data_IF_166392618005
#
_entry.id   IF_166392618005
#
_cell.length_a   1.000
_cell.length_b   1.000
_cell.length_c   1.000
_cell.angle_alpha   90.00
_cell.angle_beta   90.00
_cell.angle_gamma   90.00
#
_symmetry.space_group_name_H-M   'P 1'
#
loop_
_entity.id
_entity.type
_entity.pdbx_description
1 polymer ?
#
# COMPACT_ATOMS: atom_id res chain seq x y z
N UNK A 1 -45.42 -24.04 -28.07
CA UNK A 1 -45.13 -23.21 -29.83
C UNK A 1 -42.77 -23.94 -29.47
N UNK A 2 -42.73 -24.87 -29.81
CA UNK A 2 -41.27 -25.33 -29.62
C UNK A 2 -40.09 -24.76 -30.59
N UNK A 3 -39.71 -23.40 -29.73
CA UNK A 3 -38.41 -22.71 -30.46
C UNK A 3 -37.19 -23.80 -31.22
N UNK A 4 -36.74 -24.08 -31.96
CA UNK A 4 -35.96 -24.84 -33.16
C UNK A 4 -34.90 -24.68 -31.97
N UNK A 5 -33.93 -25.42 -31.62
CA UNK A 5 -32.23 -24.76 -30.96
C UNK A 5 -32.07 -24.23 -31.60
N UNK A 6 -31.50 -24.30 -33.29
CA UNK A 6 -30.83 -22.93 -33.77
C UNK A 6 -31.62 -21.56 -33.69
N UNK A 7 -33.28 -21.36 -33.70
CA UNK A 7 -33.67 -20.27 -33.43
C UNK A 7 -32.97 -19.61 -31.91
N UNK A 8 -32.74 -20.30 -31.25
CA UNK A 8 -32.25 -19.89 -29.74
C UNK A 8 -30.54 -19.14 -30.26
N UNK A 9 -29.98 -20.27 -30.73
CA UNK A 9 -28.51 -20.28 -30.93
C UNK A 9 -28.57 -18.43 -31.98
N UNK A 10 -29.30 -18.57 -32.90
CA UNK A 10 -28.99 -17.43 -33.50
C UNK A 10 -29.76 -15.89 -32.68
N UNK A 11 -30.71 -15.98 -32.34
CA UNK A 11 -31.24 -15.28 -31.12
C UNK A 11 -30.15 -14.91 -29.86
N UNK A 12 -29.14 -15.73 -29.79
CA UNK A 12 -28.00 -15.33 -28.92
C UNK A 12 -26.89 -14.60 -29.78
N UNK A 13 -26.78 -15.10 -30.64
CA UNK A 13 -25.55 -14.61 -31.82
C UNK A 13 -26.18 -13.10 -32.21
N UNK A 14 -27.25 -12.27 -31.80
CA UNK A 14 -27.88 -10.88 -32.64
C UNK A 14 -27.78 -10.39 -30.92
N UNK A 15 -28.21 -10.71 -30.23
CA UNK A 15 -28.16 -10.45 -28.90
C UNK A 15 -26.19 -10.05 -28.26
N UNK A 16 -25.83 -10.71 -28.83
CA UNK A 16 -24.17 -10.57 -28.71
C UNK A 16 -23.91 -9.26 -29.57
N UNK A 17 -24.01 -9.36 -30.52
CA UNK A 17 -23.96 -8.24 -32.00
C UNK A 17 -23.87 -6.94 -31.36
N UNK A 18 -25.55 -7.39 -31.08
CA UNK A 18 -25.81 -6.05 -30.84
C UNK A 18 -25.62 -5.29 -29.09
N UNK A 19 -25.22 -6.24 -28.13
CA UNK A 19 -24.60 -5.56 -26.95
C UNK A 19 -23.07 -5.33 -27.36
N UNK A 20 -22.10 -5.90 -28.55
CA UNK A 20 -20.93 -5.51 -28.97
C UNK A 20 -21.59 -4.52 -29.60
N UNK A 21 -21.75 -4.03 -30.38
CA UNK A 21 -22.33 -2.34 -31.06
C UNK A 21 -22.47 -1.23 -30.19
N UNK A 22 -23.87 -2.35 -28.95
CA UNK A 22 -24.09 -1.17 -28.04
C UNK A 22 -23.20 -0.66 -27.02
N UNK A 23 -22.09 -1.59 -27.16
CA UNK A 23 -20.73 -1.20 -26.17
C UNK A 23 -19.70 -0.11 -26.91
N UNK A 24 -19.96 -0.44 -28.59
CA UNK A 24 -18.73 1.31 -29.07
C UNK A 24 -19.48 1.91 -29.45
N UNK A 25 -20.59 1.80 -29.41
CA UNK A 25 -21.41 3.40 -29.20
C UNK A 25 -21.13 4.03 -28.00
N UNK A 26 -21.25 3.17 -26.86
CA UNK A 26 -21.10 4.07 -25.23
C UNK A 26 -19.69 4.32 -25.17
N UNK A 27 -18.68 3.44 -25.53
CA UNK A 27 -17.26 3.97 -25.29
C UNK A 27 -16.93 5.21 -26.39
N UNK A 28 -17.44 5.17 -27.30
CA UNK A 28 -17.15 6.30 -28.31
C UNK A 28 -17.65 7.62 -27.81
N UNK A 29 -18.89 7.76 -27.13
CA UNK A 29 -19.92 8.54 -26.63
C UNK A 29 -18.73 9.06 -25.15
N UNK A 30 -18.29 8.33 -24.69
CA UNK A 30 -17.67 8.47 -23.40
C UNK A 30 -15.97 8.92 -24.09
N UNK A 31 -15.54 8.47 -24.75
CA UNK A 31 -14.50 9.06 -24.93
C UNK A 31 -14.49 10.85 -25.57
N UNK A 32 -15.38 10.99 -26.62
CA UNK A 32 -16.12 12.46 -26.85
C UNK A 32 -16.50 12.98 -25.25
N UNK A 33 -17.10 12.80 -24.21
CA UNK A 33 -17.77 13.57 -23.33
C UNK A 33 -16.29 13.57 -22.53
N UNK A 34 -15.16 12.20 -22.25
CA UNK A 34 -13.53 12.45 -21.98
C UNK A 34 -13.16 13.71 -22.68
N UNK A 35 -12.98 13.69 -23.41
CA UNK A 35 -12.28 15.23 -24.48
C UNK A 35 -12.98 16.32 -23.80
N UNK A 36 -14.00 16.27 -23.48
CA UNK A 36 -14.95 17.62 -23.21
C UNK A 36 -14.49 18.30 -22.17
N UNK A 37 -14.74 17.12 -21.31
CA UNK A 37 -14.51 17.32 -19.52
C UNK A 37 -12.70 17.71 -19.31
N UNK A 38 -12.16 17.41 -20.09
CA UNK A 38 -10.68 17.39 -20.22
C UNK A 38 -10.11 19.06 -20.42
N UNK A 39 -11.16 19.78 -20.91
CA UNK A 39 -10.37 21.04 -21.75
C UNK A 39 -10.56 22.34 -20.60
N UNK A 40 -11.42 22.03 -19.51
CA UNK A 40 -11.65 22.68 -18.46
C UNK A 40 -10.97 22.45 -17.35
N UNK A 41 -10.21 21.24 -17.29
CA UNK A 41 -9.50 20.66 -16.09
C UNK A 41 -8.59 21.48 -15.54
N UNK A 42 -8.38 22.92 -14.55
CA UNK A 42 -7.42 23.77 -14.05
C UNK A 42 -5.96 22.52 -14.06
N UNK A 43 -6.04 21.29 -13.55
CA UNK A 43 -4.67 20.71 -12.88
C UNK A 43 -4.50 19.42 -14.51
N UNK A 44 -4.99 19.67 -15.79
CA UNK A 44 -4.78 19.35 -17.01
C UNK A 44 -3.47 20.12 -17.46
N UNK A 45 -2.22 20.20 -17.35
CA UNK A 45 -0.79 20.27 -18.29
C UNK A 45 -0.75 19.83 -19.29
N UNK A 46 -0.37 20.04 -20.43
CA UNK A 46 -0.37 19.69 -21.59
C UNK A 46 -0.36 18.01 -21.86
N UNK A 47 -1.86 18.04 -21.26
CA UNK A 47 -2.35 16.27 -21.37
C UNK A 47 -2.15 15.52 -20.43
N UNK A 48 -1.79 16.02 -19.37
CA UNK A 48 -1.09 15.97 -18.13
C UNK A 48 -2.03 16.07 -16.69
N UNK A 49 -2.68 15.46 -16.21
CA UNK A 49 -3.53 15.66 -15.11
C UNK A 49 -2.39 15.60 -13.68
N UNK A 50 -2.43 16.40 -13.62
CA UNK A 50 -1.06 17.30 -12.49
C UNK A 50 -2.03 16.99 -11.12
N UNK A 51 -1.31 15.72 -10.26
CA UNK A 51 -2.00 15.52 -8.72
C UNK A 51 -1.45 16.71 -7.75
N UNK A 52 -1.98 17.02 -6.98
CA UNK A 52 -1.42 17.85 -5.77
C UNK A 52 -1.59 17.25 -4.33
N UNK A 53 -0.44 17.47 -3.70
CA UNK A 53 -0.59 16.74 -2.49
C UNK A 53 -1.11 18.24 -1.58
N UNK A 54 -0.50 19.19 -1.64
CA UNK A 54 -1.00 20.67 -0.97
C UNK A 54 -0.76 21.77 -2.29
N UNK A 55 -0.95 22.72 -2.20
CA UNK A 55 -1.17 23.86 -3.11
C UNK A 55 0.74 24.41 -3.28
N UNK A 56 0.65 23.87 -4.92
CA UNK A 56 2.15 24.10 -5.11
C UNK A 56 3.08 23.07 -4.78
N UNK A 57 2.47 21.81 -4.64
CA UNK A 57 3.15 20.70 -4.57
C UNK A 57 2.51 19.79 -5.58
N UNK A 58 2.98 18.93 -6.35
CA UNK A 58 2.75 18.05 -6.87
C UNK A 58 3.39 16.42 -6.57
N UNK A 59 2.32 15.53 -6.86
CA UNK A 59 2.81 14.19 -6.19
C UNK A 59 3.31 13.66 -8.06
N UNK A 60 4.55 14.23 -7.83
CA UNK A 60 5.15 14.04 -9.46
C UNK A 60 5.27 12.42 -9.51
N UNK A 61 5.60 11.42 -8.65
CA UNK A 61 5.26 10.13 -8.98
C UNK A 61 3.83 9.37 -9.90
N UNK A 62 3.49 9.65 -9.27
CA UNK A 62 1.44 9.32 -9.25
C UNK A 62 1.06 9.82 -10.39
N UNK A 63 1.15 11.28 -10.89
CA UNK A 63 1.07 12.25 -11.96
C UNK A 63 1.74 11.16 -13.15
N UNK A 64 2.89 10.86 -12.92
CA UNK A 64 3.52 10.24 -14.03
C UNK A 64 3.30 8.56 -14.21
N UNK A 65 2.59 8.36 -13.18
CA UNK A 65 2.01 6.69 -13.32
C UNK A 65 0.61 6.81 -13.69
N UNK A 66 -0.25 7.92 -13.59
CA UNK A 66 -1.20 7.83 -14.07
C UNK A 66 -1.30 8.41 -15.66
N UNK A 67 -0.33 8.98 -16.06
CA UNK A 67 -0.23 9.35 -17.18
C UNK A 67 0.07 8.53 -18.12
N UNK A 68 1.19 7.39 -17.51
CA UNK A 68 1.35 6.15 -18.28
C UNK A 68 0.61 5.14 -18.31
N UNK A 69 -0.21 4.83 -17.47
CA UNK A 69 -1.41 4.19 -17.98
C UNK A 69 -2.46 4.69 -18.56
N UNK A 70 -3.18 5.99 -18.64
CA UNK A 70 -4.03 6.60 -19.77
C UNK A 70 -3.22 6.31 -21.01
N UNK A 71 -1.89 6.61 -21.35
CA UNK A 71 -1.24 6.70 -22.63
C UNK A 71 -1.41 5.06 -22.98
N UNK A 72 -1.17 4.12 -22.12
CA UNK A 72 -1.28 2.62 -22.28
C UNK A 72 -2.11 2.20 -22.80
N UNK A 73 -3.38 2.41 -21.93
CA UNK A 73 -4.71 1.79 -22.58
C UNK A 73 -5.34 2.82 -23.43
N UNK A 74 -4.74 4.21 -24.34
CA UNK A 74 -4.79 4.28 -25.56
C UNK A 74 -4.15 3.56 -26.68
N UNK A 75 -3.28 3.51 -26.32
CA UNK A 75 -2.10 2.36 -27.17
C UNK A 75 -2.91 1.03 -27.66
N UNK A 76 -3.63 0.72 -26.17
CA UNK A 76 -4.11 -0.47 -26.33
C UNK A 76 -5.42 -0.13 -27.13
N UNK A 77 -6.21 0.40 -27.16
CA UNK A 77 -7.30 0.92 -27.45
C UNK A 77 -6.92 1.22 -29.15
N UNK A 78 -6.04 1.48 -29.49
CA UNK A 78 -5.26 2.01 -31.00
C UNK A 78 -4.88 0.68 -31.78
N UNK A 79 -4.51 -0.20 -30.92
CA UNK A 79 -3.92 -1.84 -31.20
C UNK A 79 -2.72 -1.51 -31.15
N UNK A 80 -2.29 -0.41 -31.08
CA UNK A 80 -0.48 -0.47 -31.08
C UNK A 80 -0.04 -1.10 -30.15
N UNK A 81 1.08 -1.69 -30.68
CA UNK A 81 1.90 -2.67 -29.53
C UNK A 81 2.50 -1.88 -28.25
N UNK A 82 1.91 -2.24 -26.94
CA UNK A 82 2.37 -1.87 -25.63
C UNK A 82 3.95 -2.14 -25.37
N UNK A 83 4.75 -0.97 -25.67
CA UNK A 83 6.20 -1.45 -25.26
C UNK A 83 6.88 -0.83 -24.11
N UNK A 84 7.75 -1.17 -23.27
CA UNK A 84 7.70 -0.66 -22.42
C UNK A 84 8.72 0.81 -22.48
N UNK A 85 9.19 0.86 -23.70
CA UNK A 85 9.92 2.21 -23.52
C UNK A 85 8.88 3.02 -24.43
N UNK A 86 7.45 2.60 -24.78
CA UNK A 86 6.60 4.30 -24.72
C UNK A 86 6.02 4.12 -23.58
N UNK A 87 6.03 3.17 -22.58
CA UNK A 87 5.25 3.28 -21.60
C UNK A 87 6.57 4.18 -20.03
N UNK A 88 7.72 4.23 -20.25
CA UNK A 88 8.57 4.67 -19.77
C UNK A 88 8.84 6.37 -20.25
N UNK A 89 8.42 6.51 -21.48
CA UNK A 89 8.71 7.99 -22.33
C UNK A 89 7.29 8.76 -21.63
N UNK A 90 6.72 7.83 -21.91
CA UNK A 90 5.04 8.41 -20.95
C UNK A 90 5.32 8.67 -19.58
N UNK A 91 5.78 8.01 -18.59
CA UNK A 91 5.89 8.13 -17.68
C UNK A 91 6.96 9.42 -17.18
N UNK A 92 8.08 9.40 -17.94
CA UNK A 92 9.09 10.89 -17.97
C UNK A 92 8.47 12.19 -18.58
N UNK A 93 7.40 11.88 -19.29
CA UNK A 93 7.09 13.20 -20.00
C UNK A 93 5.92 13.93 -18.54
N UNK A 94 5.24 12.44 -18.05
CA UNK A 94 4.41 12.77 -16.99
C UNK A 94 5.32 13.81 -15.20
N UNK A 95 6.01 12.74 -15.43
CA UNK A 95 7.23 13.44 -14.35
C UNK A 95 7.79 14.99 -14.44
N UNK A 96 7.99 14.84 -15.54
CA UNK A 96 8.66 16.32 -16.09
C UNK A 96 7.82 17.74 -15.44
N UNK A 97 6.80 17.60 -16.88
CA UNK A 97 5.41 18.33 -16.31
C UNK A 97 5.00 18.53 -14.79
N UNK A 98 4.90 17.23 -14.02
CA UNK A 98 4.75 17.69 -12.35
C UNK A 98 5.44 18.21 -11.78
N UNK A 99 7.01 17.88 -12.51
CA UNK A 99 8.05 18.57 -11.66
C UNK A 99 7.90 19.94 -12.16
N UNK A 100 7.60 20.91 -13.02
CA UNK A 100 7.47 22.05 -13.79
C UNK A 100 6.54 22.79 -13.08
N UNK A 101 5.58 21.98 -12.84
CA UNK A 101 4.16 22.82 -12.35
C UNK A 101 4.32 22.85 -10.67
N UNK A 102 4.83 21.55 -10.26
CA UNK A 102 4.43 21.64 -8.74
C UNK A 102 5.74 20.92 -8.12
N UNK A 103 7.23 21.17 -8.63
CA UNK A 103 8.15 20.78 -8.03
C UNK A 103 8.28 21.64 -6.40
N UNK A 104 8.07 22.88 -6.24
CA UNK A 104 8.26 23.09 -4.72
C UNK A 104 9.41 23.09 -4.15
N UNK A 105 10.53 23.94 -5.23
CA UNK A 105 12.09 23.76 -5.05
C UNK A 105 12.49 22.57 -4.62
N UNK A 106 12.54 21.33 -5.09
CA UNK A 106 12.47 20.13 -4.79
C UNK A 106 13.41 20.15 -6.32
N UNK A 107 14.50 19.64 -6.15
CA UNK A 107 15.36 18.88 -7.15
C UNK A 107 14.48 17.85 -7.92
N UNK A 108 14.61 17.83 -9.08
CA UNK A 108 14.08 16.29 -9.70
C UNK A 108 14.82 15.04 -9.43
N UNK A 109 14.09 14.24 -8.99
CA UNK A 109 14.21 12.40 -8.45
C UNK A 109 14.00 11.76 -9.33
N UNK A 110 13.86 11.56 -10.28
CA UNK A 110 13.36 10.67 -11.17
C UNK A 110 14.07 9.43 -11.17
N UNK A 111 13.12 8.07 -10.78
CA UNK A 111 13.67 6.67 -10.77
C UNK A 111 14.49 6.23 -11.38
N UNK A 112 15.53 5.81 -11.12
CA UNK A 112 16.96 5.29 -12.07
C UNK A 112 15.81 4.36 -12.66
N UNK A 113 16.35 3.87 -13.78
CA UNK A 113 16.25 3.25 -15.36
C UNK A 113 15.53 1.74 -15.06
N UNK A 114 16.32 1.00 -14.14
CA UNK A 114 15.70 -0.27 -13.83
C UNK A 114 14.27 -0.31 -12.98
N UNK A 115 14.20 0.67 -12.34
CA UNK A 115 12.90 1.11 -11.64
C UNK A 115 11.72 1.73 -12.69
N UNK A 116 12.15 2.35 -13.86
CA UNK A 116 11.35 2.89 -14.71
C UNK A 116 10.76 1.57 -15.43
N UNK A 117 11.51 0.35 -15.60
CA UNK A 117 11.62 -0.75 -16.68
C UNK A 117 10.51 -1.43 -15.49
N UNK A 118 10.73 -1.67 -14.32
CA UNK A 118 10.04 -2.34 -13.72
C UNK A 118 8.44 -1.82 -13.48
N UNK A 119 8.22 -0.60 -13.30
CA UNK A 119 7.10 0.26 -13.65
C UNK A 119 6.23 0.43 -14.92
N UNK A 120 7.17 0.42 -16.28
CA UNK A 120 6.57 0.28 -17.26
C UNK A 120 6.30 -1.08 -17.40
N UNK A 121 6.53 -2.47 -16.83
CA UNK A 121 6.43 -3.83 -17.01
C UNK A 121 5.01 -3.95 -16.48
N UNK A 122 4.51 -3.49 -14.85
CA UNK A 122 3.80 -2.99 -13.98
C UNK A 122 2.21 -2.80 -14.55
N UNK A 123 2.47 -0.99 -15.52
CA UNK A 123 1.55 -0.59 -16.28
C UNK A 123 1.24 -1.22 -17.64
N UNK A 124 2.10 -1.98 -18.26
CA UNK A 124 1.48 -3.24 -18.99
C UNK A 124 0.67 -4.30 -18.48
N UNK A 125 1.07 -4.82 -17.29
CA UNK A 125 0.22 -6.04 -16.77
C UNK A 125 -0.83 -5.25 -16.26
N UNK A 126 -0.77 -3.97 -15.84
CA UNK A 126 -2.41 -3.52 -15.70
C UNK A 126 -3.06 -3.26 -17.14
N UNK A 127 -2.56 -2.82 -17.99
CA UNK A 127 -3.33 -2.20 -18.79
C UNK A 127 -3.64 -3.62 -19.63
N UNK A 128 -3.26 -4.67 -19.81
CA UNK A 128 -3.33 -6.04 -20.60
C UNK A 128 -4.43 -6.95 -19.88
N UNK A 129 -4.42 -6.88 -18.38
CA UNK A 129 -5.24 -8.05 -17.01
C UNK A 129 -6.21 -6.73 -17.09
N UNK A 130 -6.60 -6.01 -17.18
CA UNK A 130 -8.04 -5.23 -17.28
C UNK A 130 -8.88 -5.94 -17.47
N UNK A 131 -9.24 -7.08 -17.18
CA UNK A 131 -10.80 -7.72 -17.30
C UNK A 131 -11.65 -6.86 -17.38
N UNK A 132 -12.56 -6.56 -18.14
CA UNK A 132 -13.90 -6.37 -18.91
C UNK A 132 -14.68 -6.81 -17.52
N UNK A 133 -14.67 -5.40 -16.42
CA UNK A 133 -15.43 -5.63 -15.27
C UNK A 133 -16.89 -5.18 -15.83
N UNK A 134 -18.10 -5.78 -16.34
CA UNK A 134 -19.10 -6.22 -16.73
C UNK A 134 -19.58 -5.33 -15.69
N UNK A 135 -20.37 -3.94 -15.83
CA UNK A 135 -21.16 -3.03 -15.35
C UNK A 135 -21.29 -3.44 -14.05
N UNK A 136 -20.51 -2.71 -13.06
CA UNK A 136 -21.29 -2.64 -11.91
C UNK A 136 -20.38 -1.57 -10.72
N UNK A 137 -20.61 -0.54 -10.88
CA UNK A 137 -19.89 0.17 -9.96
C UNK A 137 -20.13 -0.11 -8.89
N UNK A 138 -19.15 -0.45 -8.43
CA UNK A 138 -18.19 -1.23 -7.41
C UNK A 138 -17.97 0.26 -6.69
N UNK A 139 -18.17 0.71 -5.24
CA UNK A 139 -17.89 1.72 -4.34
C UNK A 139 -16.82 1.89 -3.93
N UNK A 140 -15.90 3.44 -4.22
CA UNK A 140 -14.38 3.59 -4.00
C UNK A 140 -14.02 2.56 -2.74
N UNK A 141 -13.56 1.32 -2.58
CA UNK A 141 -13.25 1.21 -1.07
C UNK A 141 -13.37 -0.40 -0.92
N UNK A 142 -13.81 -1.08 -1.58
CA UNK A 142 -14.28 -2.81 -1.83
C UNK A 142 -13.11 -4.01 -2.66
N UNK A 143 -12.29 -3.70 -1.75
CA UNK A 143 -11.40 -4.76 -2.36
C UNK A 143 -11.60 -6.13 -3.19
N UNK A 144 -11.65 -6.41 -4.12
CA UNK A 144 -12.34 -7.36 -5.12
C UNK A 144 -11.99 -8.66 -4.92
N UNK A 145 -13.04 -9.63 -4.95
CA UNK A 145 -12.76 -11.22 -4.25
C UNK A 145 -11.50 -11.54 -5.14
N UNK A 146 -11.41 -10.94 -6.45
CA UNK A 146 -9.44 -11.55 -6.75
C UNK A 146 -8.22 -10.48 -6.29
N UNK A 147 -8.57 -9.35 -5.86
CA UNK A 147 -7.61 -9.07 -5.42
C UNK A 147 -7.02 -9.40 -3.79
N UNK A 148 -8.21 -9.79 -2.64
CA UNK A 148 -8.23 -10.77 -2.00
C UNK A 148 -7.18 -11.49 -1.90
N UNK A 149 -8.03 -12.47 -3.24
CA UNK A 149 -6.72 -13.84 -3.53
C UNK A 149 -5.94 -13.64 -3.75
N UNK A 150 -5.79 -12.71 -4.92
CA UNK A 150 -4.35 -12.38 -4.93
C UNK A 150 -3.03 -11.61 -3.98
N UNK A 151 -3.68 -10.95 -2.65
CA UNK A 151 -3.10 -10.13 -1.60
C UNK A 151 -2.68 -11.65 -0.93
N UNK A 152 -3.74 -12.28 -0.57
CA UNK A 152 -3.75 -13.78 0.30
C UNK A 152 -2.39 -14.93 -0.49
N UNK A 153 -2.33 -14.11 -1.16
CA UNK A 153 -1.54 -15.70 -2.08
C UNK A 153 -0.36 -14.41 -2.16
N UNK A 154 -0.07 -13.51 -2.06
CA UNK A 154 1.32 -12.60 -2.50
C UNK A 154 2.07 -12.80 -1.31
N UNK A 155 1.29 -12.37 0.17
CA UNK A 155 1.59 -13.13 1.50
C UNK A 155 2.39 -14.54 1.79
N UNK A 156 1.65 -15.76 1.24
CA UNK A 156 1.89 -16.89 1.37
C UNK A 156 3.25 -17.02 0.13
N UNK A 157 3.06 -16.40 -1.01
CA UNK A 157 4.09 -16.79 -1.42
C UNK A 157 5.80 -16.31 -0.73
N UNK A 158 5.60 -14.94 -0.39
CA UNK A 158 6.75 -14.76 0.12
C UNK A 158 6.96 -15.13 1.62
N UNK A 159 6.37 -15.39 2.11
CA UNK A 159 6.49 -16.51 3.10
C UNK A 159 7.48 -17.81 3.71
N UNK A 160 6.87 -18.40 2.21
CA UNK A 160 7.22 -19.53 1.67
C UNK A 160 8.88 -19.14 1.32
N UNK A 161 8.67 -18.14 -0.09
CA UNK A 161 10.40 -17.40 0.00
C UNK A 161 11.30 -17.32 1.10
N UNK A 162 10.62 -17.40 1.98
CA UNK A 162 11.39 -16.45 3.18
C UNK A 162 11.47 -17.30 4.26
N UNK A 163 10.57 -18.31 4.52
CA UNK A 163 11.01 -20.04 5.32
C UNK A 163 12.11 -21.19 4.11
N UNK A 164 11.84 -20.98 2.60
CA UNK A 164 13.21 -21.81 1.77
C UNK A 164 14.54 -20.81 2.04
N UNK A 165 14.43 -19.76 2.24
CA UNK A 165 15.99 -18.88 2.63
C UNK A 165 16.41 -19.41 3.63
N UNK A 166 15.62 -19.33 5.17
CA UNK A 166 16.04 -20.18 6.39
C UNK A 166 16.56 -21.12 6.12
N UNK A 167 16.19 -22.09 5.15
CA UNK A 167 16.40 -23.38 5.34
C UNK A 167 17.92 -24.02 4.25
N UNK A 168 17.59 -23.03 3.24
CA UNK A 168 18.68 -23.24 2.07
C UNK A 168 19.74 -22.00 2.45
N UNK A 169 19.98 -21.29 3.35
CA UNK A 169 20.74 -20.41 3.67
C UNK A 169 21.08 -20.20 4.68
N UNK A 170 20.84 -20.47 6.15
CA UNK A 170 20.52 -20.31 6.96
C UNK A 170 21.61 -18.86 7.95
N UNK A 171 22.61 -18.50 6.87
CA UNK A 171 23.54 -17.90 7.27
C UNK A 171 24.03 -16.76 6.37
N UNK A 172 23.09 -16.87 5.01
CA UNK A 172 23.28 -15.86 4.05
C UNK A 172 23.07 -14.62 4.50
N UNK A 173 23.35 -13.54 3.44
CA UNK A 173 23.30 -12.28 4.24
C UNK A 173 21.79 -11.58 4.50
N UNK A 174 20.55 -12.36 3.98
CA UNK A 174 19.55 -12.06 4.33
C UNK A 174 19.12 -12.59 5.75
N UNK A 175 19.25 -13.63 6.26
CA UNK A 175 19.28 -14.59 7.41
C UNK A 175 20.06 -13.62 8.40
N UNK A 176 21.34 -13.58 8.35
CA UNK A 176 22.20 -12.65 9.08
C UNK A 176 21.44 -11.43 9.29
N UNK A 177 21.29 -10.61 8.22
CA UNK A 177 20.22 -8.71 8.14
C UNK A 177 19.05 -8.94 9.17
N UNK A 178 18.33 -10.34 9.09
CA UNK A 178 17.11 -10.40 9.54
C UNK A 178 17.78 -10.65 11.56
N UNK A 179 17.93 -11.57 11.86
CA UNK A 179 19.46 -12.17 13.10
C UNK A 179 19.65 -10.76 13.91
N UNK A 180 20.24 -9.80 13.14
CA UNK A 180 20.79 -8.61 13.56
C UNK A 180 19.39 -7.54 13.93
N UNK A 181 18.58 -7.39 12.92
CA UNK A 181 17.92 -6.45 13.03
C UNK A 181 17.10 -7.11 14.98
N UNK A 182 16.76 -8.52 14.45
CA UNK A 182 15.54 -8.86 15.63
C UNK A 182 16.77 -8.81 17.12
N UNK A 183 18.22 -8.69 17.04
CA UNK A 183 18.95 -8.60 17.99
C UNK A 183 18.98 -7.53 18.36
N UNK A 184 18.82 -6.59 17.50
CA UNK A 184 18.88 -4.79 17.85
C UNK A 184 17.48 -4.33 18.72
N UNK A 185 16.38 -5.38 18.07
CA UNK A 185 15.27 -4.99 19.02
C UNK A 185 14.87 -5.33 19.70
N UNK A 186 15.45 -6.44 20.38
CA UNK A 186 15.26 -7.12 21.95
C UNK A 186 16.33 -6.59 22.76
N UNK A 187 17.49 -5.93 21.93
CA UNK A 187 18.42 -5.32 23.06
C UNK A 187 17.71 -3.96 23.51
N UNK A 188 16.44 -3.30 22.14
CA UNK A 188 16.09 -2.39 23.14
C UNK A 188 14.76 -2.73 24.01
N UNK A 189 14.00 -3.63 23.91
CA UNK A 189 13.00 -3.98 24.30
C UNK A 189 13.61 -4.40 25.72
N UNK A 190 14.74 -5.09 26.01
CA UNK A 190 15.51 -5.20 27.24
C UNK A 190 15.74 -4.14 28.12
N UNK A 191 16.14 -3.29 27.65
CA UNK A 191 16.27 -1.65 27.99
C UNK A 191 15.42 -0.99 28.51
N UNK A 192 13.93 -1.16 27.56
CA UNK A 192 13.01 -0.42 27.66
C UNK A 192 12.07 -1.47 28.94
N UNK A 193 12.59 -2.77 29.21
CA UNK A 193 11.37 -3.59 30.34
C UNK A 193 12.66 -3.31 31.80
N UNK A 194 13.96 -2.76 31.81
CA UNK A 194 14.51 -2.14 32.84
C UNK A 194 14.23 -0.34 33.39
N UNK A 195 13.69 -0.20 32.03
CA UNK A 195 13.66 1.34 32.85
C UNK A 195 12.28 1.06 32.78
N UNK A 196 11.51 0.64 32.44
CA UNK A 196 10.00 0.40 33.35
C UNK A 196 9.93 -0.32 34.59
N UNK A 197 10.52 -1.19 34.63
CA UNK A 197 10.89 -1.73 36.35
C UNK A 197 11.02 -0.90 37.11
N UNK A 198 12.18 0.15 36.51
CA UNK A 198 12.92 1.25 37.51
C UNK A 198 11.80 2.28 38.06
N UNK A 199 10.84 2.40 36.95
CA UNK A 199 9.51 3.69 37.35
C UNK A 199 8.66 3.18 38.09
N UNK A 200 8.45 1.52 37.96
CA UNK A 200 7.55 0.91 39.06
C UNK A 200 8.15 0.93 40.33
N UNK A 201 9.50 0.91 40.56
CA UNK A 201 10.31 0.73 41.79
C UNK A 201 10.85 2.20 42.43
N UNK A 202 10.55 2.93 41.14
CA UNK A 202 10.75 4.23 42.18
C UNK A 202 9.54 5.47 42.63
N UNK A 203 8.44 4.79 41.78
CA UNK A 203 7.19 5.34 42.59
C UNK A 203 6.67 4.48 44.15
N UNK A 204 7.13 3.36 43.64
CA UNK A 204 6.90 2.42 44.97
C UNK A 204 7.70 2.81 46.63
N UNK A 205 9.13 3.09 46.20
CA UNK A 205 9.82 3.69 46.86
C UNK A 205 9.82 5.07 48.09
N UNK A 206 9.17 6.09 46.93
CA UNK A 206 8.98 7.42 46.73
C UNK A 206 7.70 7.20 47.77
N UNK A 207 6.56 6.56 47.05
CA UNK A 207 5.36 6.48 48.23
C UNK A 207 5.50 5.79 49.53
N UNK A 208 6.41 4.76 49.63
CA UNK A 208 6.69 4.16 50.73
C UNK A 208 7.70 5.47 51.76
N UNK A 209 8.30 5.92 51.20
CA UNK A 209 9.36 7.22 52.04
C UNK A 209 8.28 8.28 52.61
N UNK A 210 7.71 8.63 51.94
CA UNK A 210 6.73 9.96 52.23
C UNK A 210 5.31 9.26 53.20
N UNK A 211 4.69 7.90 53.16
CA UNK A 211 3.45 7.46 53.68
C UNK A 211 3.80 6.29 54.71
N UNK A 212 4.96 5.65 54.65
CA UNK A 212 5.39 4.20 55.31
C UNK A 212 4.29 3.32 55.07
N UNK A 213 3.53 3.13 53.96
CA UNK A 213 2.56 2.25 53.52
C UNK A 213 3.27 2.02 51.85
N UNK A 214 2.98 0.39 51.85
CA UNK A 214 2.65 0.51 49.94
C UNK A 214 1.39 0.64 49.17
N UNK A 215 1.57 1.37 47.83
CA UNK A 215 0.81 1.75 47.38
C UNK A 215 0.09 0.62 46.97
N UNK A 216 -1.31 0.80 46.37
CA UNK A 216 -2.27 -0.13 45.91
C UNK A 216 -1.74 -0.12 44.42
N UNK A 217 -2.40 -1.28 43.59
CA UNK A 217 -1.96 -1.81 42.30
C UNK A 217 -2.62 -0.82 41.16
N UNK A 218 -3.43 -0.37 41.95
CA UNK A 218 -4.59 0.84 40.78
C UNK A 218 -3.88 2.33 41.21
N UNK A 219 -3.08 2.44 41.86
CA UNK A 219 -2.11 3.83 42.12
C UNK A 219 -1.38 3.50 40.86
N UNK A 220 -0.24 2.43 41.70
CA UNK A 220 0.88 1.97 40.31
C UNK A 220 0.52 2.39 39.16
N UNK A 221 -0.33 1.54 38.69
CA UNK A 221 -1.24 1.98 37.28
C UNK A 221 -1.25 3.55 36.53
N UNK A 222 -1.64 4.09 37.33
CA UNK A 222 -2.36 5.67 37.51
C UNK A 222 -1.19 6.22 37.24
N UNK A 223 -0.08 6.23 38.04
CA UNK A 223 1.38 6.70 38.17
C UNK A 223 2.04 6.72 36.81
N UNK A 224 2.35 4.98 36.74
CA UNK A 224 3.25 4.85 35.49
C UNK A 224 2.01 5.09 34.43
N UNK A 225 1.06 4.26 34.07
CA UNK A 225 0.59 4.23 33.35
C UNK A 225 0.31 2.63 32.69
N UNK A 226 0.92 2.36 33.20
CA UNK A 226 1.14 0.41 32.82
C UNK A 226 -0.12 -0.35 32.87
N UNK A 227 -0.35 -1.05 32.31
CA UNK A 227 -1.75 -2.54 32.57
C UNK A 227 -1.03 -3.02 33.75
N UNK A 228 -2.48 -3.77 34.72
CA UNK A 228 -2.21 -4.42 35.74
C UNK A 228 -1.03 -5.58 35.42
N UNK A 229 -0.96 -6.01 34.03
CA UNK A 229 -0.19 -7.31 34.37
C UNK A 229 0.95 -6.70 33.99
N UNK A 230 1.54 -5.84 33.35
CA UNK A 230 2.35 -5.20 33.27
C UNK A 230 3.51 -5.04 35.17
N UNK A 231 2.12 -4.19 35.24
CA UNK A 231 3.06 -3.97 36.97
C UNK A 231 3.14 -5.06 37.57
N UNK A 232 2.23 -6.31 37.43
CA UNK A 232 2.50 -7.41 38.11
C UNK A 232 3.47 -8.17 38.15
N UNK A 233 4.10 -7.88 36.47
CA UNK A 233 5.81 -8.68 36.26
C UNK A 233 6.50 -8.24 37.01
N UNK A 234 6.31 -6.50 36.90
CA UNK A 234 7.77 -6.06 37.02
C UNK A 234 7.88 -5.91 38.98
N UNK A 235 6.78 -5.84 39.58
CA UNK A 235 6.64 -5.81 41.02
C UNK A 235 7.36 -7.33 41.59
N UNK A 236 6.78 -8.49 40.73
CA UNK A 236 7.17 -10.11 41.06
C UNK A 236 8.83 -9.78 40.68
N UNK A 237 9.48 -8.83 39.56
CA UNK A 237 10.57 -8.84 39.43
C UNK A 237 11.36 -7.82 40.05
N UNK A 238 10.83 -7.83 40.65
CA UNK A 238 11.50 -6.23 42.19
C UNK A 238 11.47 -7.39 43.19
N UNK A 239 10.58 -8.09 43.32
CA UNK A 239 10.37 -8.72 44.82
C UNK A 239 11.70 -9.29 44.59
N UNK A 240 11.79 -10.33 43.49
CA UNK A 240 13.07 -11.26 43.34
C UNK A 240 14.30 -10.47 43.61
N UNK A 241 15.09 -9.62 43.26
CA UNK A 241 15.77 -8.97 43.60
C UNK A 241 15.89 -8.19 44.81
N UNK A 242 14.92 -8.09 45.84
CA UNK A 242 14.98 -7.69 47.14
C UNK A 242 14.83 -6.04 47.19
N UNK A 243 14.46 -5.57 45.60
CA UNK A 243 13.97 -3.85 45.32
C UNK A 243 12.80 -3.49 46.52
N UNK A 244 12.08 -4.79 46.66
CA UNK A 244 10.47 -4.48 47.14
C UNK A 244 10.38 -3.89 48.35
N UNK A 245 9.85 -2.93 48.87
CA UNK A 245 9.96 -2.31 50.44
C UNK A 245 8.97 -3.96 51.01
N UNK A 246 10.02 -3.89 52.01
CA UNK A 246 8.93 -4.90 52.97
C UNK A 246 8.51 -4.14 54.28
N UNK A 247 7.63 -4.17 54.70
CA UNK A 247 6.55 -3.85 55.42
C UNK A 247 7.44 -4.30 57.05
#
# INVERSE_FOLDING_TARGET
MFFSGREIFEAAKTRRQEAEAFKALANDVEAELATSVERYDPDLIEGVRVLWIHQGRAARDETAFRHALKVGHRLRAAGQRLTDNALIDAYEHGYNIAQEAGGDGRLSEMPPMRDRQTMARRVRGYVTQAKASNGGSVAPGRATSTERKALATMGRRGGQKAAQRWKTDPDGEYARGRRATMKRTHRKKKVQGTSNRQKVGQFVNEYWIETGRLPTWKLIQKETGFSRATVARHVSALKEVGEWPEP
#
